data_IF_124408266688
#
_entry.id   IF_124408266688
#
_cell.length_a   1.000
_cell.length_b   1.000
_cell.length_c   1.000
_cell.angle_alpha   90.00
_cell.angle_beta   90.00
_cell.angle_gamma   90.00
#
_symmetry.space_group_name_H-M   'P 1'
#
loop_
_entity.id
_entity.type
_entity.pdbx_description
1 polymer ?
#
# COMPACT_ATOMS: atom_id res chain seq x y z
N UNK A 1 5.60 71.44 -24.80
CA UNK A 1 5.41 70.27 -24.47
C UNK A 1 6.07 69.22 -23.13
N UNK A 2 5.14 68.87 -22.38
CA UNK A 2 5.30 68.77 -21.07
C UNK A 2 6.50 67.77 -20.57
N UNK A 3 7.48 68.09 -19.83
CA UNK A 3 8.87 66.60 -19.52
C UNK A 3 8.18 65.92 -18.37
N UNK A 4 7.25 66.57 -17.91
CA UNK A 4 6.81 65.95 -16.60
C UNK A 4 5.36 64.37 -17.05
N UNK A 5 5.44 64.48 -18.60
CA UNK A 5 4.58 63.63 -19.25
C UNK A 5 5.41 62.55 -19.92
N UNK A 6 6.95 62.73 -20.06
CA UNK A 6 7.63 61.76 -21.04
C UNK A 6 8.50 60.81 -19.76
N UNK A 7 9.09 62.16 -18.30
CA UNK A 7 9.51 60.64 -17.46
C UNK A 7 8.64 59.79 -16.61
N UNK A 8 6.95 60.08 -16.81
CA UNK A 8 5.95 59.35 -15.78
C UNK A 8 5.96 58.30 -16.97
N UNK A 9 5.96 58.25 -18.42
CA UNK A 9 6.20 57.26 -19.45
C UNK A 9 7.08 56.32 -19.66
N UNK A 10 8.31 56.94 -19.17
CA UNK A 10 9.24 56.29 -19.19
C UNK A 10 9.50 55.56 -17.75
N UNK A 11 9.09 55.92 -16.47
CA UNK A 11 9.05 55.32 -15.10
C UNK A 11 8.20 54.11 -15.24
N UNK A 12 6.96 54.36 -16.43
CA UNK A 12 5.84 53.24 -16.52
C UNK A 12 6.41 52.26 -17.06
N UNK A 13 7.10 52.26 -18.35
CA UNK A 13 7.82 51.28 -18.92
C UNK A 13 9.09 50.58 -18.67
N UNK A 14 9.58 51.18 -17.71
CA UNK A 14 10.76 50.58 -16.31
C UNK A 14 10.08 49.66 -15.61
N UNK A 15 8.76 50.14 -15.13
CA UNK A 15 8.29 48.95 -14.09
C UNK A 15 7.45 47.88 -15.07
N UNK A 16 7.32 48.05 -16.41
CA UNK A 16 6.55 46.76 -16.59
C UNK A 16 7.63 46.03 -17.30
N UNK A 17 8.76 46.32 -17.60
CA UNK A 17 9.79 45.82 -17.83
C UNK A 17 10.77 44.80 -16.78
N UNK A 18 10.59 45.32 -15.75
CA UNK A 18 10.85 44.91 -14.34
C UNK A 18 9.90 43.53 -14.19
N UNK A 19 8.70 43.59 -14.16
CA UNK A 19 7.88 42.60 -13.81
C UNK A 19 7.65 41.32 -15.14
N UNK A 20 8.21 41.18 -16.11
CA UNK A 20 8.23 40.63 -16.92
C UNK A 20 9.46 39.40 -16.45
N UNK A 21 10.49 39.37 -15.74
CA UNK A 21 12.15 39.00 -15.59
C UNK A 21 12.03 38.10 -14.12
N UNK A 22 11.08 37.54 -13.81
CA UNK A 22 10.85 36.30 -12.52
C UNK A 22 9.17 35.95 -13.02
N UNK A 23 9.92 34.20 -14.36
CA UNK A 23 9.28 33.25 -14.41
C UNK A 23 10.35 32.60 -15.53
N UNK A 24 11.08 32.66 -15.35
CA UNK A 24 12.19 31.34 -16.00
C UNK A 24 11.96 30.43 -15.27
N UNK A 25 11.13 29.00 -15.57
CA UNK A 25 10.90 27.90 -14.64
C UNK A 25 12.46 27.37 -14.58
N UNK A 26 13.09 27.76 -13.29
CA UNK A 26 14.30 26.96 -12.67
C UNK A 26 14.63 25.52 -14.13
N UNK A 27 15.41 26.01 -14.73
CA UNK A 27 16.04 24.59 -14.93
C UNK A 27 16.73 24.01 -14.18
N UNK A 28 15.86 22.75 -13.61
CA UNK A 28 16.85 21.85 -12.74
C UNK A 28 17.73 21.14 -13.64
N UNK A 29 19.00 21.73 -13.68
CA UNK A 29 20.17 20.98 -13.69
C UNK A 29 20.31 20.02 -13.21
N UNK A 30 19.84 18.76 -13.70
CA UNK A 30 20.09 17.32 -13.15
C UNK A 30 22.01 17.75 -12.82
N UNK A 31 22.34 17.69 -11.94
CA UNK A 31 23.77 18.38 -11.56
C UNK A 31 24.73 17.21 -11.13
N UNK A 32 24.16 15.71 -10.99
CA UNK A 32 24.52 14.50 -11.38
C UNK A 32 23.20 13.73 -11.49
N UNK A 33 24.19 12.31 -12.86
CA UNK A 33 23.02 11.87 -12.91
C UNK A 33 23.09 10.74 -11.74
N UNK A 34 22.09 10.23 -10.74
CA UNK A 34 22.12 9.03 -10.38
C UNK A 34 22.30 8.04 -10.29
N UNK A 35 23.62 7.74 -9.42
CA UNK A 35 23.85 6.03 -9.79
C UNK A 35 22.99 5.50 -9.62
N UNK A 36 22.84 4.95 -11.81
CA UNK A 36 21.95 3.91 -11.52
C UNK A 36 22.56 2.44 -11.22
N UNK A 37 21.98 1.83 -9.94
CA UNK A 37 22.08 0.59 -9.80
C UNK A 37 22.14 -0.59 -10.83
N UNK A 38 23.00 -0.87 -11.17
CA UNK A 38 22.94 -2.15 -12.12
C UNK A 38 22.79 -3.60 -11.48
N UNK A 39 21.12 -3.90 -11.79
CA UNK A 39 21.22 -5.37 -11.71
C UNK A 39 21.37 -5.94 -12.18
N UNK A 40 21.88 -7.18 -11.98
CA UNK A 40 22.64 -7.75 -12.73
C UNK A 40 21.81 -8.74 -13.55
N UNK A 41 21.40 -8.58 -14.77
CA UNK A 41 20.43 -9.56 -15.93
C UNK A 41 20.53 -11.33 -15.61
N UNK A 42 19.66 -11.89 -14.81
CA UNK A 42 19.82 -13.26 -15.19
C UNK A 42 19.44 -13.56 -16.56
N UNK A 43 20.34 -14.16 -16.86
CA UNK A 43 20.29 -14.65 -18.92
C UNK A 43 19.80 -15.92 -18.78
N UNK A 44 19.86 -16.35 -17.96
CA UNK A 44 19.61 -18.02 -17.51
C UNK A 44 18.53 -18.37 -16.55
N UNK A 45 17.68 -19.09 -15.97
CA UNK A 45 17.02 -19.29 -14.79
C UNK A 45 17.59 -20.96 -14.53
N UNK A 46 18.22 -21.02 -13.72
CA UNK A 46 18.77 -22.33 -13.78
C UNK A 46 17.78 -23.67 -13.37
N UNK A 47 16.93 -23.35 -12.65
CA UNK A 47 15.72 -24.36 -12.90
C UNK A 47 14.34 -24.51 -13.83
N UNK A 48 14.45 -23.82 -14.99
CA UNK A 48 13.73 -24.29 -15.73
C UNK A 48 13.22 -25.55 -16.28
N UNK A 49 11.73 -25.65 -15.80
CA UNK A 49 11.10 -27.24 -16.06
C UNK A 49 11.47 -27.43 -17.71
N UNK A 50 11.55 -28.40 -18.26
CA UNK A 50 11.94 -29.36 -19.53
C UNK A 50 10.95 -30.02 -19.64
N UNK A 51 10.10 -29.76 -20.69
CA UNK A 51 9.72 -29.01 -21.57
C UNK A 51 8.73 -27.30 -20.81
N UNK A 52 10.19 -26.19 -21.14
CA UNK A 52 8.81 -25.03 -20.73
C UNK A 52 7.97 -24.04 -21.07
N UNK A 53 6.58 -23.99 -20.39
CA UNK A 53 5.51 -23.19 -20.79
C UNK A 53 5.40 -22.42 -20.84
N UNK A 54 5.06 -21.39 -21.48
CA UNK A 54 4.84 -20.14 -20.97
C UNK A 54 3.21 -20.20 -20.76
N UNK A 55 3.09 -20.12 -19.39
CA UNK A 55 1.40 -19.91 -18.90
C UNK A 55 1.02 -18.49 -18.85
N UNK A 56 -0.08 -18.38 -19.70
CA UNK A 56 -1.07 -17.51 -19.71
C UNK A 56 -1.60 -16.42 -18.54
N UNK A 57 -0.42 -16.08 -17.66
CA UNK A 57 -1.14 -15.47 -16.19
C UNK A 57 -1.88 -14.32 -16.29
N UNK A 58 -2.34 -13.71 -17.06
CA UNK A 58 -3.36 -12.37 -17.54
C UNK A 58 -4.70 -13.61 -17.76
N UNK A 59 -5.26 -14.61 -18.49
CA UNK A 59 -5.93 -15.33 -18.66
C UNK A 59 -6.46 -16.29 -17.55
N UNK A 60 -5.23 -16.72 -17.12
CA UNK A 60 -5.58 -17.25 -15.47
C UNK A 60 -6.01 -16.33 -14.31
N UNK A 61 -5.62 -14.80 -14.07
CA UNK A 61 -6.08 -14.10 -13.30
C UNK A 61 -7.76 -13.76 -13.79
N UNK A 62 -8.00 -13.38 -14.74
CA UNK A 62 -9.20 -13.42 -15.31
C UNK A 62 -9.97 -14.02 -15.14
N UNK A 63 -9.69 -15.25 -15.34
CA UNK A 63 -10.45 -16.64 -14.96
C UNK A 63 -11.17 -16.46 -13.46
N UNK A 64 -9.80 -16.43 -12.91
CA UNK A 64 -9.85 -16.52 -11.35
C UNK A 64 -10.80 -15.02 -10.76
N UNK A 65 -10.69 -13.94 -11.58
CA UNK A 65 -11.76 -13.38 -11.06
C UNK A 65 -13.11 -13.55 -11.18
N UNK A 66 -13.16 -14.09 -12.17
CA UNK A 66 -14.55 -14.37 -12.81
C UNK A 66 -14.96 -15.51 -11.86
N UNK A 67 -14.20 -16.38 -11.32
CA UNK A 67 -14.44 -17.57 -10.03
C UNK A 67 -15.31 -16.76 -9.26
N UNK A 68 -14.22 -15.94 -8.41
CA UNK A 68 -14.54 -14.94 -7.17
C UNK A 68 -16.11 -14.55 -7.50
N UNK A 69 -15.91 -13.68 -8.58
CA UNK A 69 -17.27 -12.68 -8.48
C UNK A 69 -18.37 -13.58 -9.18
N UNK A 70 -18.32 -14.80 -8.65
CA UNK A 70 -19.70 -15.32 -8.90
C UNK A 70 -20.56 -16.08 -7.58
N UNK A 71 -21.61 -15.25 -7.40
CA UNK A 71 -22.11 -15.51 -6.26
C UNK A 71 -22.72 -16.95 -6.22
N UNK A 72 -23.26 -17.57 -7.78
CA UNK A 72 -23.78 -18.70 -7.61
C UNK A 72 -23.32 -20.04 -7.54
N UNK A 73 -21.43 -19.75 -6.86
CA UNK A 73 -20.53 -21.39 -6.36
C UNK A 73 -20.89 -21.51 -5.77
N UNK A 74 -20.87 -22.59 -5.63
CA UNK A 74 -21.23 -23.74 -4.21
C UNK A 74 -19.79 -24.73 -3.35
N UNK A 75 -20.36 -24.60 -2.63
CA UNK A 75 -19.52 -25.72 -1.69
C UNK A 75 -18.97 -25.32 -0.60
N UNK A 76 -18.21 -26.20 0.20
CA UNK A 76 -17.91 -25.96 1.52
C UNK A 76 -17.11 -24.30 1.86
N UNK A 77 -16.57 -23.88 0.77
CA UNK A 77 -15.47 -22.09 1.26
C UNK A 77 -16.55 -21.53 -0.49
N UNK A 78 -17.91 -21.64 -0.44
CA UNK A 78 -17.82 -20.64 -1.84
C UNK A 78 -19.85 -20.61 -1.46
N UNK A 79 -20.04 -19.25 -2.03
CA UNK A 79 -19.39 -18.07 -2.73
C UNK A 79 -18.19 -17.87 -1.89
N UNK A 80 -17.17 -16.98 -2.21
CA UNK A 80 -16.09 -15.96 -2.10
C UNK A 80 -16.56 -15.24 -1.74
N UNK A 81 -17.77 -14.66 -2.24
CA UNK A 81 -17.98 -13.02 -2.67
C UNK A 81 -19.72 -13.15 -1.58
N UNK A 82 -20.02 -12.33 -0.97
CA UNK A 82 -20.92 -11.95 -0.42
C UNK A 82 -21.95 -10.85 -0.28
N UNK A 83 -23.02 -10.47 -0.03
CA UNK A 83 -23.86 -9.45 0.40
C UNK A 83 -23.21 -9.03 1.91
N UNK A 84 -22.70 -7.55 1.78
CA UNK A 84 -22.57 -6.72 2.83
C UNK A 84 -23.44 -5.81 3.56
N UNK A 85 -24.43 -5.86 4.72
CA UNK A 85 -25.52 -5.57 4.91
C UNK A 85 -25.28 -3.97 5.74
N UNK A 86 -23.67 -4.19 5.57
CA UNK A 86 -23.44 -2.66 6.65
C UNK A 86 -23.85 -1.10 6.14
N UNK A 87 -23.59 -1.25 4.61
CA UNK A 87 -23.94 -0.15 3.71
C UNK A 87 -24.02 1.40 4.40
N UNK A 88 -22.52 1.80 4.74
CA UNK A 88 -22.04 2.99 5.32
C UNK A 88 -22.46 3.96 4.57
N UNK A 89 -21.61 4.09 3.52
CA UNK A 89 -21.06 5.24 2.46
C UNK A 89 -21.48 5.23 1.11
N UNK A 90 -22.65 4.16 0.81
CA UNK A 90 -22.96 3.86 -0.23
C UNK A 90 -24.52 3.72 -0.61
N UNK A 91 -24.79 3.89 -1.55
CA UNK A 91 -26.44 3.56 -1.73
C UNK A 91 -27.07 2.46 -2.81
N UNK A 92 -25.79 1.54 -2.90
CA UNK A 92 -26.28 0.22 -3.76
C UNK A 92 -25.71 -0.58 -2.45
N UNK A 93 -26.42 -2.11 -3.04
CA UNK A 93 -26.02 -3.42 -2.48
C UNK A 93 -24.17 -3.09 -1.96
N UNK A 94 -23.53 -3.64 -1.21
CA UNK A 94 -22.02 -3.73 -1.37
C UNK A 94 -21.96 -5.55 -1.11
N UNK A 95 -20.92 -5.47 -1.00
CA UNK A 95 -20.46 -7.11 -1.50
C UNK A 95 -18.68 -7.15 -0.63
N UNK A 96 -18.89 -7.71 0.34
CA UNK A 96 -17.32 -8.47 0.67
C UNK A 96 -16.57 -9.35 0.04
N UNK A 97 -15.65 -9.62 0.46
CA UNK A 97 -15.00 -11.08 -0.32
C UNK A 97 -14.13 -11.97 1.02
N UNK A 98 -14.78 -13.25 1.44
CA UNK A 98 -14.50 -13.92 2.48
C UNK A 98 -13.33 -14.26 2.05
N UNK A 99 -12.34 -14.13 3.25
CA UNK A 99 -10.87 -14.26 3.59
C UNK A 99 -10.44 -15.24 4.18
N UNK A 100 -11.46 -15.84 5.03
CA UNK A 100 -11.25 -16.92 6.26
C UNK A 100 -10.12 -18.26 5.69
N UNK A 101 -9.96 -18.65 4.16
CA UNK A 101 -10.50 -19.58 3.87
C UNK A 101 -8.54 -20.49 3.62
N UNK A 102 -7.91 -19.29 4.63
CA UNK A 102 -6.60 -20.01 4.90
C UNK A 102 -6.37 -19.73 6.39
N UNK A 103 -6.87 -18.28 6.96
CA UNK A 103 -6.92 -18.09 8.51
C UNK A 103 -7.86 -18.07 9.09
N UNK A 104 -7.59 -19.60 9.84
CA UNK A 104 -7.74 -20.14 10.99
C UNK A 104 -8.40 -18.99 11.78
N UNK A 105 -8.01 -17.96 12.23
CA UNK A 105 -8.31 -16.98 13.21
C UNK A 105 -9.69 -16.38 12.50
N UNK A 106 -9.85 -16.59 11.21
CA UNK A 106 -11.30 -15.88 10.78
C UNK A 106 -12.31 -17.00 11.04
N UNK A 107 -12.09 -18.11 10.72
CA UNK A 107 -13.08 -19.08 10.87
C UNK A 107 -14.17 -19.54 10.34
N UNK A 108 -14.74 -20.54 9.89
CA UNK A 108 -15.88 -20.54 9.11
C UNK A 108 -17.53 -19.79 10.12
N UNK A 109 -17.32 -19.37 10.93
CA UNK A 109 -18.07 -18.70 11.86
C UNK A 109 -18.26 -17.58 11.46
N UNK A 110 -17.53 -16.77 10.50
CA UNK A 110 -17.88 -15.69 9.86
C UNK A 110 -18.58 -15.46 8.66
N UNK A 111 -18.88 -16.94 8.27
CA UNK A 111 -19.84 -16.72 7.31
C UNK A 111 -21.32 -15.93 7.16
N UNK A 112 -21.01 -15.68 8.33
CA UNK A 112 -22.68 -14.54 8.43
C UNK A 112 -23.01 -13.14 7.56
N UNK A 113 -20.96 -12.91 7.24
CA UNK A 113 -21.19 -11.46 6.56
C UNK A 113 -20.65 -10.30 7.76
N UNK A 114 -20.85 -10.90 9.02
CA UNK A 114 -20.15 -10.09 9.71
C UNK A 114 -18.38 -9.58 9.80
N UNK A 115 -17.80 -10.61 9.34
CA UNK A 115 -16.05 -10.27 9.20
C UNK A 115 -16.13 -10.26 7.69
N UNK A 116 -15.34 -9.37 7.07
CA UNK A 116 -14.67 -9.25 5.90
C UNK A 116 -13.52 -8.49 5.49
N UNK A 117 -12.71 -8.48 5.30
CA UNK A 117 -11.59 -7.96 4.98
C UNK A 117 -11.70 -6.85 3.98
N UNK A 118 -11.38 -4.70 4.11
CA UNK A 118 -10.95 -4.43 2.69
C UNK A 118 -9.32 -4.61 2.00
N UNK A 119 -8.47 -5.72 2.80
CA UNK A 119 -7.30 -6.01 2.07
C UNK A 119 -7.90 -6.63 0.64
N UNK A 120 -8.67 -7.82 1.14
CA UNK A 120 -9.43 -8.77 0.07
C UNK A 120 -10.38 -8.13 -1.34
N UNK A 121 -10.88 -7.17 -0.16
CA UNK A 121 -12.17 -6.59 -0.98
C UNK A 121 -10.87 -6.06 -2.05
N UNK A 122 -10.41 -4.86 -1.54
CA UNK A 122 -9.71 -3.87 -2.41
C UNK A 122 -8.67 -4.61 -3.36
N UNK A 123 -8.08 -5.44 -2.55
CA UNK A 123 -6.54 -6.33 -3.85
C UNK A 123 -7.38 -6.69 -4.85
N UNK A 124 -8.57 -7.33 -5.08
CA UNK A 124 -9.12 -8.37 -5.55
C UNK A 124 -10.00 -7.28 -6.74
N UNK A 125 -10.80 -6.19 -6.33
CA UNK A 125 -10.73 -5.23 -7.43
C UNK A 125 -9.42 -4.73 -8.14
N UNK A 126 -8.63 -4.32 -7.14
CA UNK A 126 -7.05 -3.90 -8.35
C UNK A 126 -6.26 -5.13 -9.06
N UNK A 127 -6.52 -6.18 -8.04
CA UNK A 127 -5.96 -7.18 -9.63
C UNK A 127 -6.93 -7.56 -10.50
N UNK A 128 -8.32 -7.52 -10.46
CA UNK A 128 -8.92 -7.66 -11.79
C UNK A 128 -9.03 -6.61 -12.41
N UNK A 129 -8.72 -5.25 -12.18
CA UNK A 129 -8.32 -3.84 -12.94
C UNK A 129 -7.15 -4.26 -13.52
N UNK A 130 -5.68 -4.44 -12.88
CA UNK A 130 -4.40 -4.72 -13.69
C UNK A 130 -4.26 -5.87 -14.59
N UNK A 131 -5.45 -6.58 -14.47
CA UNK A 131 -5.69 -7.22 -16.38
C UNK A 131 -7.00 -7.27 -16.94
N UNK A 132 -7.16 -5.83 -16.66
CA UNK A 132 -8.19 -5.04 -17.71
C UNK A 132 -9.85 -5.53 -17.82
N UNK A 133 -10.28 -6.23 -16.70
CA UNK A 133 -11.43 -6.51 -15.75
C UNK A 133 -11.77 -5.16 -15.67
N UNK A 134 -12.87 -4.86 -16.02
CA UNK A 134 -13.81 -3.61 -15.36
C UNK A 134 -14.52 -3.46 -14.33
N UNK A 135 -13.98 -3.52 -13.09
CA UNK A 135 -14.92 -3.54 -11.92
C UNK A 135 -15.25 -2.37 -11.34
N UNK A 136 -15.69 -1.42 -11.97
CA UNK A 136 -16.91 -0.50 -12.49
C UNK A 136 -18.30 -0.91 -12.76
N UNK A 137 -17.58 -2.13 -13.83
CA UNK A 137 -19.21 -2.25 -14.23
C UNK A 137 -19.11 -3.75 -14.68
N UNK A 138 -18.69 -5.01 -13.70
CA UNK A 138 -18.99 -6.10 -13.56
C UNK A 138 -20.21 -7.04 -13.83
N UNK A 139 -20.57 -7.50 -14.70
CA UNK A 139 -22.13 -8.03 -14.14
C UNK A 139 -23.32 -7.24 -13.86
N UNK A 140 -22.97 -5.63 -14.36
CA UNK A 140 -23.74 -4.95 -13.75
C UNK A 140 -23.77 -4.78 -12.30
N UNK A 141 -22.38 -4.82 -11.94
CA UNK A 141 -22.26 -4.39 -10.40
C UNK A 141 -21.27 -3.13 -10.43
N UNK A 142 -21.21 -2.09 -9.84
CA UNK A 142 -20.10 -1.35 -9.36
C UNK A 142 -19.50 -1.75 -8.30
N UNK A 143 -18.52 -2.51 -8.30
CA UNK A 143 -17.56 -2.86 -7.13
C UNK A 143 -16.62 -2.09 -6.71
N UNK A 144 -16.23 -1.07 -7.42
CA UNK A 144 -14.93 -0.20 -7.10
C UNK A 144 -15.91 1.25 -6.47
N UNK A 145 -17.12 1.45 -6.95
CA UNK A 145 -18.38 2.08 -6.43
C UNK A 145 -18.57 1.39 -4.47
N UNK A 146 -18.00 0.05 -4.36
CA UNK A 146 -18.80 -0.41 -3.46
C UNK A 146 -17.59 -0.61 -2.23
N UNK A 147 -16.12 -0.14 -2.47
CA UNK A 147 -15.51 0.11 -1.72
C UNK A 147 -15.22 1.24 -0.39
N UNK A 148 -16.08 2.36 -1.08
CA UNK A 148 -16.47 3.70 -0.37
C UNK A 148 -16.51 3.23 1.07
N UNK A 149 -17.52 1.49 1.29
CA UNK A 149 -18.12 1.14 2.33
C UNK A 149 -17.14 0.48 3.48
N UNK A 150 -15.72 0.48 3.54
CA UNK A 150 -14.79 0.50 4.44
C UNK A 150 -14.15 2.24 4.69
N UNK A 151 -14.63 2.81 4.31
CA UNK A 151 -14.29 4.09 4.87
C UNK A 151 -15.02 4.29 5.99
N UNK A 152 -14.22 4.67 7.06
CA UNK A 152 -14.60 4.50 8.31
C UNK A 152 -15.07 6.21 9.03
N UNK A 153 -16.58 7.14 8.76
CA UNK A 153 -16.27 8.05 9.58
C UNK A 153 -17.31 8.55 10.46
N UNK A 154 -17.83 6.89 11.34
CA UNK A 154 -18.65 6.89 11.99
C UNK A 154 -17.87 6.94 13.86
N UNK A 155 -16.89 6.39 13.47
CA UNK A 155 -15.82 6.07 14.61
C UNK A 155 -14.81 7.31 14.36
N UNK A 156 -14.90 8.55 13.50
CA UNK A 156 -13.73 9.05 13.54
C UNK A 156 -12.61 8.95 13.28
N UNK A 157 -12.60 8.08 12.99
CA UNK A 157 -10.72 7.54 12.44
C UNK A 157 -10.29 7.86 10.77
N UNK A 158 -11.51 8.31 9.81
CA UNK A 158 -11.98 8.98 8.60
C UNK A 158 -10.45 8.31 7.54
N UNK A 159 -10.83 7.68 7.68
CA UNK A 159 -9.63 6.49 6.97
C UNK A 159 -10.44 5.08 6.15
N UNK A 160 -9.99 4.18 5.54
CA UNK A 160 -9.97 3.48 5.02
C UNK A 160 -9.61 2.25 5.69
N UNK A 161 -10.41 1.66 6.81
CA UNK A 161 -10.46 0.54 7.78
C UNK A 161 -10.85 -0.58 7.30
N UNK A 162 -10.05 -1.71 7.64
CA UNK A 162 -9.92 -2.91 7.43
C UNK A 162 -11.45 -3.98 6.97
N UNK A 163 -12.17 -3.54 8.01
CA UNK A 163 -13.69 -3.95 8.14
C UNK A 163 -14.70 -2.48 8.22
N UNK A 164 -15.59 -3.36 7.68
CA UNK A 164 -17.14 -2.48 7.29
C UNK A 164 -17.73 -2.15 9.44
N UNK A 165 -17.66 -3.34 10.19
CA UNK A 165 -17.72 -3.48 11.57
C UNK A 165 -17.09 -2.55 12.27
N UNK A 166 -17.96 -1.73 12.89
CA UNK A 166 -16.61 -1.13 13.87
C UNK A 166 -16.31 -1.91 15.49
N UNK A 167 -17.01 -2.45 15.45
CA UNK A 167 -16.92 -3.90 16.78
C UNK A 167 -15.66 -4.28 16.42
N UNK A 168 -15.31 -5.17 15.05
CA UNK A 168 -14.59 -5.91 14.27
C UNK A 168 -13.03 -5.23 14.05
N UNK A 169 -13.46 -3.85 13.47
CA UNK A 169 -12.38 -3.26 13.28
C UNK A 169 -11.29 -2.59 14.50
N UNK A 170 -11.89 -2.69 15.91
CA UNK A 170 -11.48 -2.44 16.93
C UNK A 170 -10.85 -3.82 17.62
N UNK A 171 -10.85 -4.87 17.08
CA UNK A 171 -10.07 -6.07 17.87
C UNK A 171 -8.98 -6.29 18.41
N UNK A 172 -8.69 -5.55 19.32
CA UNK A 172 -7.10 -5.80 19.82
C UNK A 172 -6.36 -6.86 19.81
N UNK A 173 -5.39 -7.34 19.83
CA UNK A 173 -4.50 -8.49 19.65
C UNK A 173 -4.05 -8.58 18.24
N UNK A 174 -3.79 -7.79 17.61
CA UNK A 174 -2.94 -8.40 16.59
C UNK A 174 -3.22 -8.17 15.06
N UNK A 175 -4.57 -8.73 15.27
CA UNK A 175 -5.43 -8.47 13.90
C UNK A 175 -6.73 -7.43 13.98
N UNK A 176 -6.32 -6.25 13.16
CA UNK A 176 -6.85 -4.99 12.76
C UNK A 176 -6.30 -3.78 14.19
N UNK A 177 -5.31 -4.33 14.74
CA UNK A 177 -4.37 -3.23 15.49
C UNK A 177 -2.71 -3.68 14.70
N UNK A 178 -2.37 -4.30 14.42
CA UNK A 178 -1.57 -4.06 13.40
C UNK A 178 -1.65 -2.70 12.46
N UNK A 179 -0.30 -1.99 12.37
CA UNK A 179 -0.30 -0.76 11.91
C UNK A 179 -1.11 -1.19 10.28
N UNK A 180 0.20 -2.15 9.44
CA UNK A 180 -0.35 -2.83 8.06
C UNK A 180 -1.85 -2.83 7.66
N UNK A 181 -2.21 -3.35 8.63
CA UNK A 181 -3.95 -3.40 8.46
C UNK A 181 -4.68 -2.28 8.48
N UNK A 182 -3.78 -0.86 8.97
CA UNK A 182 -4.60 0.75 8.82
C UNK A 182 -4.34 0.94 7.74
N UNK A 183 -2.50 0.65 7.32
CA UNK A 183 -1.95 1.69 6.25
C UNK A 183 -2.10 0.87 4.66
N UNK A 184 -2.25 -0.73 4.72
CA UNK A 184 -2.12 -0.93 3.26
C UNK A 184 -3.43 -0.79 2.76
N UNK A 185 -4.63 -1.16 3.43
CA UNK A 185 -5.92 -0.39 2.44
C UNK A 185 -6.25 0.50 1.78
N UNK A 186 -5.56 1.68 2.56
CA UNK A 186 -5.65 2.90 2.41
C UNK A 186 -4.42 3.07 0.60
N UNK A 187 -3.60 2.80 1.00
CA UNK A 187 -2.72 2.50 0.17
C UNK A 187 -3.06 1.91 -1.15
N UNK A 188 -3.72 0.84 -0.69
CA UNK A 188 -4.53 0.26 -2.26
C UNK A 188 -5.79 0.64 -2.68
N UNK A 189 -6.55 1.66 -1.86
CA UNK A 189 -7.28 2.91 -2.53
C UNK A 189 -7.27 3.67 -2.98
N UNK A 190 -5.73 3.83 -2.77
CA UNK A 190 -4.99 4.86 -3.72
C UNK A 190 -4.54 4.58 -5.39
N UNK A 191 -4.05 3.07 -5.58
CA UNK A 191 -4.17 2.53 -6.43
C UNK A 191 -5.04 1.96 -7.39
N UNK A 192 -6.26 1.93 -6.93
CA UNK A 192 -7.81 1.92 -7.35
C UNK A 192 -8.30 2.65 -8.27
N UNK A 193 -8.06 3.99 -7.45
CA UNK A 193 -8.33 5.24 -7.63
C UNK A 193 -7.57 5.99 -9.04
N UNK A 194 -6.69 5.18 -9.55
CA UNK A 194 -5.80 5.79 -10.64
C UNK A 194 -6.28 4.85 -11.46
N UNK A 195 -6.50 3.66 -11.30
CA UNK A 195 -7.16 2.91 -12.53
C UNK A 195 -9.18 3.64 -12.66
N UNK A 196 -9.85 4.00 -11.97
CA UNK A 196 -10.92 5.23 -12.00
C UNK A 196 -11.15 6.40 -11.52
N UNK A 197 -10.20 7.34 -12.37
CA UNK A 197 -9.77 8.75 -11.18
C UNK A 197 -11.56 9.10 -11.26
N UNK A 198 -12.71 9.11 -11.82
CA UNK A 198 -14.18 9.76 -12.24
C UNK A 198 -15.12 8.91 -11.18
N UNK A 199 -14.06 8.10 -10.25
CA UNK A 199 -15.31 7.19 -9.82
C UNK A 199 -16.17 8.37 -8.27
N UNK A 200 -17.34 8.34 -8.69
CA UNK A 200 -18.39 8.95 -7.68
C UNK A 200 -17.93 8.97 -6.10
N UNK A 201 -17.95 9.66 -5.64
CA UNK A 201 -17.11 9.91 -4.34
C UNK A 201 -16.02 9.72 -3.55
N UNK A 202 -14.95 9.56 -4.47
CA UNK A 202 -14.01 8.68 -4.02
C UNK A 202 -12.68 10.01 -3.55
N UNK A 203 -12.75 11.24 -4.29
CA UNK A 203 -11.75 12.70 -4.10
C UNK A 203 -12.31 12.76 -2.52
N UNK A 204 -13.40 12.77 -1.93
CA UNK A 204 -13.41 13.33 -0.51
C UNK A 204 -12.60 12.33 0.60
N UNK A 205 -13.19 11.05 0.16
CA UNK A 205 -12.25 9.86 0.86
C UNK A 205 -10.96 9.79 0.76
N UNK A 206 -10.20 10.09 -0.13
CA UNK A 206 -8.71 10.34 -0.51
C UNK A 206 -8.27 11.32 0.19
N UNK A 207 -8.95 12.69 0.31
CA UNK A 207 -8.35 13.86 0.90
C UNK A 207 -8.55 13.42 1.94
N UNK A 208 -9.45 12.83 3.15
CA UNK A 208 -9.62 12.64 4.43
C UNK A 208 -8.45 11.76 4.67
N UNK A 209 -8.14 10.77 4.02
CA UNK A 209 -6.99 9.63 4.23
C UNK A 209 -5.32 10.47 4.37
N UNK A 210 -5.54 11.54 3.14
CA UNK A 210 -4.35 12.24 3.19
C UNK A 210 -4.13 12.69 4.60
N UNK A 211 -5.15 13.53 4.60
CA UNK A 211 -5.13 14.83 5.79
C UNK A 211 -4.71 14.06 7.12
N UNK A 212 -5.24 12.96 7.21
CA UNK A 212 -5.38 11.67 8.26
C UNK A 212 -3.83 11.57 8.52
N UNK A 213 -3.49 11.29 7.04
CA UNK A 213 -2.01 10.27 7.31
C UNK A 213 -0.75 11.34 7.20
N UNK A 214 -1.66 12.60 7.28
CA UNK A 214 -0.21 14.18 7.11
C UNK A 214 -0.22 14.43 8.86
N UNK A 215 -1.57 14.54 9.02
CA UNK A 215 -1.56 14.55 10.44
C UNK A 215 -0.36 13.56 11.34
N UNK A 216 -1.02 12.44 11.21
CA UNK A 216 -0.31 11.35 11.77
C UNK A 216 1.27 11.45 11.67
N UNK A 217 2.03 12.13 10.54
CA UNK A 217 2.94 11.90 10.11
C UNK A 217 3.99 13.15 11.04
N UNK A 218 2.86 14.16 11.05
CA UNK A 218 3.12 15.45 11.95
C UNK A 218 3.21 14.70 13.53
N UNK A 219 2.90 14.06 14.01
CA UNK A 219 2.27 13.46 15.34
C UNK A 219 3.69 12.71 15.60
N UNK A 220 4.02 11.96 14.44
CA UNK A 220 5.32 10.56 14.75
C UNK A 220 6.29 11.90 14.66
N UNK A 221 6.95 12.74 14.17
CA UNK A 221 8.05 13.41 13.80
C UNK A 221 9.02 12.56 13.76
N UNK A 222 8.73 11.42 12.49
CA UNK A 222 10.27 10.72 12.20
C UNK A 222 9.70 9.49 13.30
N UNK A 223 9.21 9.32 14.46
CA UNK A 223 9.31 8.30 15.03
C UNK A 223 8.32 7.25 15.04
N UNK A 224 8.63 6.35 13.86
CA UNK A 224 7.55 4.72 13.69
C UNK A 224 8.11 3.97 14.68
N UNK A 225 8.16 4.16 15.58
CA UNK A 225 9.10 2.69 16.89
C UNK A 225 7.19 2.61 17.54
N UNK A 226 6.60 2.25 16.64
CA UNK A 226 4.79 1.68 17.10
C UNK A 226 4.16 0.79 16.88
N UNK A 227 3.17 0.31 17.19
CA UNK A 227 2.66 -1.24 16.65
C UNK A 227 1.85 -0.42 15.80
N UNK A 228 0.98 0.25 16.49
CA UNK A 228 -0.02 0.85 15.49
C UNK A 228 -0.31 2.50 15.33
N UNK A 229 -1.63 3.23 14.97
CA UNK A 229 -1.64 4.57 15.50
C UNK A 229 -3.15 4.54 15.71
N UNK A 230 -3.67 5.09 16.59
CA UNK A 230 -4.85 5.75 16.73
C UNK A 230 -5.16 6.80 15.79
N UNK A 231 -6.04 6.87 14.32
CA UNK A 231 -6.60 7.79 13.55
C UNK A 231 -7.66 8.59 14.66
N UNK A 232 -8.18 7.96 15.27
CA UNK A 232 -9.16 9.12 16.09
C UNK A 232 -8.69 10.15 16.85
N UNK A 233 -7.95 9.47 17.62
CA UNK A 233 -7.41 10.30 18.71
C UNK A 233 -5.66 10.76 18.51
N UNK A 234 -5.30 10.73 16.69
CA UNK A 234 -4.09 11.58 16.33
C UNK A 234 -3.15 10.40 17.85
N UNK A 235 -3.07 9.41 17.81
CA UNK A 235 -2.05 8.82 19.13
C UNK A 235 -1.34 7.59 18.89
N UNK A 236 0.14 7.66 18.48
CA UNK A 236 0.68 6.62 18.33
C UNK A 236 0.76 5.48 19.10
N UNK A 237 0.86 4.06 19.28
CA UNK A 237 0.35 3.25 20.00
C UNK A 237 1.23 2.00 19.79
N UNK A 238 1.18 1.20 21.39
CA UNK A 238 1.79 0.27 21.02
C UNK A 238 1.24 -1.58 21.97
N UNK A 239 1.09 -1.95 21.43
CA UNK A 239 0.85 -3.25 21.96
C UNK A 239 1.85 -4.50 22.86
N UNK A 240 1.50 -5.78 22.24
CA UNK A 240 2.71 -6.95 22.72
C UNK A 240 3.04 -7.10 21.35
N UNK A 241 2.45 -6.42 19.91
CA UNK A 241 3.50 -7.07 18.70
C UNK A 241 4.67 -6.20 18.62
N UNK A 242 5.57 -6.76 17.57
CA UNK A 242 6.66 -5.45 17.39
C UNK A 242 6.17 -4.44 16.76
N UNK A 243 7.12 -3.53 17.04
CA UNK A 243 7.46 -1.98 16.36
C UNK A 243 7.13 -2.49 14.64
N UNK A 244 6.40 -1.58 14.40
CA UNK A 244 6.45 -1.61 12.84
C UNK A 244 6.63 -0.74 11.90
N UNK A 245 8.01 -0.47 11.99
CA UNK A 245 8.33 0.70 11.44
C UNK A 245 8.61 1.27 10.18
N UNK A 246 8.33 0.16 9.90
CA UNK A 246 8.45 0.11 7.86
C UNK A 246 6.53 0.30 7.97
N UNK A 247 5.74 0.68 8.42
CA UNK A 247 4.61 1.38 8.57
C UNK A 247 4.79 2.64 7.08
N UNK A 248 6.16 3.47 7.70
CA UNK A 248 6.06 4.86 7.10
C UNK A 248 6.56 4.67 5.80
N UNK A 249 7.01 3.65 5.32
CA UNK A 249 6.74 3.15 3.77
C UNK A 249 4.95 3.01 2.57
N UNK A 250 4.41 2.93 4.13
CA UNK A 250 3.24 3.24 3.34
C UNK A 250 2.69 4.52 3.53
N UNK A 251 2.89 5.42 4.39
CA UNK A 251 2.50 6.84 4.60
C UNK A 251 3.23 7.76 3.69
N UNK A 252 4.95 7.01 3.60
CA UNK A 252 5.42 8.07 2.07
C UNK A 252 4.74 7.43 0.83
N UNK A 253 4.02 6.33 0.52
CA UNK A 253 3.14 5.92 -0.52
C UNK A 253 2.06 6.55 -0.68
N UNK A 254 0.78 6.85 0.21
CA UNK A 254 -0.09 7.37 0.20
C UNK A 254 -0.22 9.25 0.19
N UNK A 255 1.18 9.07 0.92
CA UNK A 255 1.02 10.62 0.92
C UNK A 255 1.66 11.00 -0.49
N UNK A 256 2.35 10.50 -0.80
CA UNK A 256 3.18 11.14 -2.36
C UNK A 256 1.70 10.76 -2.98
N UNK A 257 1.21 10.00 -3.12
CA UNK A 257 0.01 9.35 -3.86
C UNK A 257 -1.04 10.54 -4.38
N UNK A 258 -1.33 11.27 -2.83
CA UNK A 258 -2.09 12.09 -2.72
C UNK A 258 -1.75 13.07 -3.06
N UNK A 259 0.06 13.69 -3.28
CA UNK A 259 0.57 14.68 -3.31
C UNK A 259 0.48 14.81 -5.52
N UNK A 260 0.71 13.29 -5.76
CA UNK A 260 0.39 13.38 -6.76
C UNK A 260 -0.98 13.84 -7.61
N UNK A 261 -2.20 13.22 -7.16
CA UNK A 261 -3.79 13.48 -7.32
C UNK A 261 -3.98 15.51 -7.07
N UNK A 262 -3.33 15.33 -5.59
CA UNK A 262 -4.13 17.38 -5.30
C UNK A 262 -3.02 18.20 -5.16
N UNK A 263 -1.88 18.01 -6.15
CA UNK A 263 -0.65 18.72 -6.03
C UNK A 263 -0.42 19.76 -4.78
N UNK A 264 -0.93 19.51 -3.55
CA UNK A 264 -0.84 19.80 -2.24
C UNK A 264 0.50 19.61 -1.60
N UNK A 265 1.52 20.81 -1.28
CA UNK A 265 2.51 20.38 -1.30
C UNK A 265 2.68 19.98 0.11
N UNK A 266 2.07 20.16 1.27
CA UNK A 266 2.00 19.61 2.61
C UNK A 266 2.10 17.73 2.11
N UNK A 267 1.29 17.26 1.73
CA UNK A 267 1.62 15.69 1.32
C UNK A 267 2.70 15.38 0.91
N UNK A 268 3.83 16.05 -0.18
CA UNK A 268 4.96 15.85 -0.65
C UNK A 268 5.87 16.34 0.45
N UNK A 269 5.82 16.91 1.79
CA UNK A 269 6.56 16.88 2.45
C UNK A 269 6.32 15.92 3.66
N UNK A 270 5.16 15.08 3.90
CA UNK A 270 4.96 14.44 4.58
C UNK A 270 5.31 12.94 3.86
N UNK A 271 5.38 12.97 2.71
CA UNK A 271 5.79 11.54 2.37
C UNK A 271 7.15 11.47 2.41
N UNK A 272 8.35 12.75 2.11
CA UNK A 272 9.34 13.07 2.47
C UNK A 272 9.64 12.52 4.12
N UNK A 273 9.08 13.00 4.87
CA UNK A 273 9.14 12.87 6.20
C UNK A 273 9.04 11.68 6.25
N UNK A 274 7.81 10.90 5.80
CA UNK A 274 8.10 9.29 6.13
C UNK A 274 9.09 8.61 5.89
N UNK A 275 9.49 8.69 4.40
CA UNK A 275 10.36 7.95 3.66
C UNK A 275 11.62 8.67 4.43
N UNK A 276 11.98 9.41 5.01
CA UNK A 276 13.85 9.65 5.81
C UNK A 276 13.37 9.22 6.95
N UNK A 277 12.09 9.30 7.87
CA UNK A 277 12.37 8.10 8.83
C UNK A 277 12.45 6.68 8.55
N UNK A 278 12.18 6.13 7.81
CA UNK A 278 12.07 4.74 7.10
C UNK A 278 13.79 4.25 6.89
N UNK A 279 14.37 5.28 6.03
CA UNK A 279 15.72 5.30 5.43
C UNK A 279 16.39 5.41 6.91
N UNK A 280 16.26 6.42 7.35
CA UNK A 280 16.76 6.27 9.10
C UNK A 280 17.33 5.31 9.76
N UNK A 281 16.71 4.18 9.38
CA UNK A 281 16.23 2.95 10.25
C UNK A 281 17.97 1.98 10.31
N UNK A 282 18.49 1.69 11.11
CA UNK A 282 19.67 1.31 11.62
C UNK A 282 19.50 -0.56 11.59
N UNK A 283 18.20 -1.07 11.45
CA UNK A 283 18.10 -2.43 11.14
C UNK A 283 16.70 -2.78 10.57
N UNK A 284 17.04 -4.29 9.75
CA UNK A 284 16.03 -4.69 8.98
C UNK A 284 14.52 -4.68 9.84
N UNK A 285 13.84 -3.87 9.57
CA UNK A 285 12.14 -4.06 10.45
C UNK A 285 11.03 -4.55 9.22
N UNK A 286 11.06 -5.07 8.66
CA UNK A 286 10.16 -5.31 7.84
C UNK A 286 9.44 -6.67 8.59
N UNK A 287 8.29 -6.16 8.57
CA UNK A 287 7.08 -7.14 8.99
C UNK A 287 6.39 -7.36 8.35
N UNK A 288 5.74 -7.34 7.35
CA UNK A 288 4.54 -8.05 6.50
C UNK A 288 4.96 -7.61 4.75
N UNK A 289 4.39 -6.61 4.49
CA UNK A 289 4.41 -6.13 3.14
C UNK A 289 5.08 -5.08 2.57
N UNK A 290 5.34 -3.96 3.74
CA UNK A 290 5.50 -2.40 3.58
C UNK A 290 6.82 -1.94 2.77
N UNK A 291 7.83 -2.56 3.14
CA UNK A 291 9.28 -2.40 2.85
C UNK A 291 9.45 -2.04 1.37
N UNK A 292 8.82 -2.78 1.09
CA UNK A 292 9.29 -2.56 -0.42
C UNK A 292 8.55 -1.27 -1.36
N UNK A 293 7.49 -0.52 -0.67
CA UNK A 293 6.54 0.63 -1.17
C UNK A 293 7.81 1.48 -0.92
N UNK A 294 8.39 1.86 -0.03
CA UNK A 294 9.66 2.43 0.78
C UNK A 294 10.50 2.86 -0.78
N UNK A 295 10.96 1.42 -1.15
CA UNK A 295 11.98 1.83 -2.01
C UNK A 295 11.33 2.16 -3.32
N UNK A 296 9.88 1.88 -3.97
CA UNK A 296 9.32 2.73 -4.75
C UNK A 296 9.20 3.89 -4.62
N UNK A 297 8.63 4.72 -3.61
CA UNK A 297 8.86 5.83 -3.18
C UNK A 297 9.89 7.10 -3.48
N UNK A 298 11.30 6.18 -2.94
CA UNK A 298 12.39 7.18 -2.81
C UNK A 298 12.86 7.00 -4.78
N UNK A 299 12.52 5.31 -5.35
CA UNK A 299 12.95 5.76 -6.84
C UNK A 299 11.97 6.74 -7.34
N UNK A 300 10.52 7.41 -7.23
CA UNK A 300 9.88 8.14 -7.74
C UNK A 300 10.56 9.37 -7.74
N UNK A 301 11.05 9.54 -5.53
CA UNK A 301 11.03 10.99 -5.46
C UNK A 301 12.36 11.59 -6.30
N UNK A 302 12.91 10.61 -6.63
CA UNK A 302 14.36 10.55 -7.08
C UNK A 302 14.35 11.01 -8.65
N UNK A 303 13.24 10.41 -9.39
CA UNK A 303 13.33 10.53 -10.96
C UNK A 303 12.30 11.75 -10.71
N UNK A 304 11.31 12.06 -9.84
CA UNK A 304 10.07 13.03 -10.73
C UNK A 304 10.16 14.76 -9.54
N UNK A 305 10.99 14.51 -8.73
CA UNK A 305 10.90 15.30 -7.59
C UNK A 305 12.92 16.11 -7.39
N UNK A 306 13.34 15.14 -8.17
CA UNK A 306 15.06 15.59 -7.87
C UNK A 306 15.66 15.20 -6.46
N UNK A 307 15.11 14.15 -5.98
CA UNK A 307 15.57 13.91 -4.85
C UNK A 307 16.79 13.24 -5.26
N UNK A 308 17.46 12.72 -4.83
CA UNK A 308 19.01 11.37 -4.16
C UNK A 308 18.86 10.64 -3.43
N UNK A 309 17.39 10.23 -3.17
CA UNK A 309 17.24 8.77 -1.55
C UNK A 309 18.17 7.68 -1.90
N UNK A 310 19.00 7.19 -1.41
CA UNK A 310 19.99 6.04 -1.33
C UNK A 310 18.62 4.60 -0.19
N UNK A 311 18.38 3.90 -1.43
CA UNK A 311 17.42 2.94 -0.39
C UNK A 311 18.00 1.92 -0.97
N UNK A 312 18.35 1.29 -1.14
CA UNK A 312 19.60 0.30 -0.88
C UNK A 312 19.01 -0.92 -0.37
N UNK A 313 19.59 -0.44 1.35
CA UNK A 313 18.98 -1.07 2.28
C UNK A 313 18.12 -1.43 2.55
N UNK A 314 16.39 -0.77 1.49
CA UNK A 314 15.00 -1.25 2.08
C UNK A 314 14.91 -2.23 0.95
N UNK A 315 15.85 -2.43 -0.26
CA UNK A 315 15.70 -3.63 -1.26
C UNK A 315 16.58 -4.97 0.07
N UNK A 316 17.56 -4.80 0.39
CA UNK A 316 18.46 -5.47 0.35
C UNK A 316 17.54 -6.87 1.77
N UNK A 317 17.03 -5.72 2.70
CA UNK A 317 16.11 -5.79 3.85
C UNK A 317 14.92 -6.62 3.32
N UNK A 318 14.69 -5.95 2.29
CA UNK A 318 13.42 -7.01 1.39
C UNK A 318 13.59 -8.66 0.96
N UNK A 319 15.05 -8.83 0.93
CA UNK A 319 15.27 -9.78 0.73
C UNK A 319 16.00 -10.63 1.68
N UNK A 320 16.55 -10.43 2.49
CA UNK A 320 17.36 -10.99 3.27
C UNK A 320 17.23 -11.54 4.38
N UNK A 321 15.75 -11.77 4.79
CA UNK A 321 15.80 -12.74 5.88
C UNK A 321 15.79 -11.98 7.68
N UNK A 322 16.61 -11.89 7.62
CA UNK A 322 17.49 -10.56 9.37
C UNK A 322 16.19 -9.57 10.00
N UNK A 323 14.97 -10.19 9.47
CA UNK A 323 14.38 -9.03 10.07
C UNK A 323 14.29 -9.40 11.89
N UNK A 324 14.60 -7.69 12.74
CA UNK A 324 14.76 -8.25 14.25
C UNK A 324 12.94 -8.55 14.70
N UNK A 325 11.91 -8.17 13.82
CA UNK A 325 10.29 -8.42 14.53
C UNK A 325 9.91 -9.48 13.93
N UNK A 326 10.52 -10.29 12.89
CA UNK A 326 10.01 -11.15 12.58
C UNK A 326 10.97 -12.14 11.93
N UNK A 327 11.67 -12.81 12.45
CA UNK A 327 13.06 -13.59 12.36
C UNK A 327 12.75 -14.52 11.12
N UNK A 328 14.06 -14.47 10.05
CA UNK A 328 13.82 -15.29 8.89
C UNK A 328 12.71 -14.71 7.92
N UNK A 329 11.91 -13.65 7.95
CA UNK A 329 11.28 -12.89 7.41
C UNK A 329 11.77 -12.13 6.11
N UNK A 330 11.69 -12.21 4.85
CA UNK A 330 12.04 -11.92 3.67
C UNK A 330 11.80 -12.86 2.62
N UNK A 331 12.31 -12.66 1.67
CA UNK A 331 12.21 -13.01 0.05
C UNK A 331 12.92 -14.52 0.60
N UNK A 332 12.40 -15.81 0.41
CA UNK A 332 12.79 -16.99 0.64
C UNK A 332 13.62 -17.24 -1.05
N UNK A 333 15.00 -18.37 -0.67
CA UNK A 333 15.59 -18.81 -1.86
C UNK A 333 16.11 -20.03 -1.17
N UNK A 334 15.73 -21.19 -1.90
CA UNK A 334 16.15 -22.68 -2.01
C UNK A 334 14.85 -23.56 -1.99
N UNK A 335 15.20 -25.10 -1.41
CA UNK A 335 14.32 -25.56 -1.70
C UNK A 335 13.57 -26.30 -0.24
N UNK A 336 12.38 -26.19 -0.46
CA UNK A 336 11.33 -26.74 1.09
C UNK A 336 10.87 -28.22 0.61
N UNK A 337 11.39 -29.34 1.56
CA UNK A 337 10.75 -30.52 1.47
C UNK A 337 10.65 -31.45 -0.76
N UNK A 338 11.76 -30.78 -1.20
CA UNK A 338 11.73 -31.04 -2.68
C UNK A 338 10.91 -30.10 -3.38
N UNK A 339 10.61 -29.42 -2.72
CA UNK A 339 9.71 -28.02 -3.73
C UNK A 339 10.73 -26.50 -3.46
N UNK A 340 11.00 -25.87 -5.25
CA UNK A 340 11.78 -24.58 -4.98
C UNK A 340 10.36 -23.46 -4.77
N UNK A 341 10.75 -23.23 -3.28
CA UNK A 341 10.40 -21.93 -2.61
C UNK A 341 10.51 -20.98 -2.99
N UNK A 342 11.99 -20.55 -4.00
CA UNK A 342 12.37 -19.16 -4.43
C UNK A 342 11.52 -18.12 -4.74
N UNK A 343 11.67 -16.98 -4.35
CA UNK A 343 10.94 -15.87 -4.79
C UNK A 343 9.62 -15.72 -3.20
N UNK A 344 9.19 -16.77 -2.67
CA UNK A 344 8.22 -16.65 -1.60
C UNK A 344 8.51 -16.21 -0.88
N UNK A 345 7.86 -14.54 -0.29
CA UNK A 345 8.18 -14.17 1.12
C UNK A 345 7.06 -15.15 2.01
N UNK A 346 8.12 -14.94 3.11
CA UNK A 346 7.80 -16.23 4.42
C UNK A 346 9.24 -15.69 5.35
N UNK A 347 9.00 -16.68 6.63
CA UNK A 347 10.07 -16.61 7.23
C UNK A 347 10.57 -18.40 7.56
N UNK A 348 12.29 -18.77 7.41
CA UNK A 348 12.39 -20.13 7.65
C UNK A 348 12.39 -20.20 8.83
N UNK A 349 11.88 -19.80 9.99
CA UNK A 349 11.91 -19.52 11.39
C UNK A 349 10.10 -19.70 12.03
N UNK A 350 10.29 -20.68 12.64
CA UNK A 350 8.07 -20.92 13.11
C UNK A 350 8.70 -19.62 13.97
N UNK A 351 7.54 -18.45 13.31
CA UNK A 351 7.16 -17.64 13.89
C UNK A 351 5.77 -17.52 14.07
N UNK A 352 5.22 -17.51 15.53
CA UNK A 352 3.79 -16.91 15.70
C UNK A 352 3.71 -15.50 16.45
N UNK A 353 3.60 -14.34 15.48
CA UNK A 353 3.14 -13.34 16.33
C UNK A 353 2.61 -13.43 17.77
N UNK A 354 1.24 -13.85 17.72
CA UNK A 354 0.09 -14.19 18.18
C UNK A 354 0.19 -14.75 19.28
N UNK A 355 1.42 -15.70 19.47
CA UNK A 355 0.98 -16.78 20.85
C UNK A 355 2.82 -17.26 21.22
N UNK A 356 3.12 -16.41 21.87
CA UNK A 356 4.76 -16.66 22.62
C UNK A 356 5.21 -17.82 23.07
N UNK A 357 3.81 -18.25 23.41
CA UNK A 357 3.86 -19.52 24.53
C UNK A 357 3.92 -20.84 23.53
N UNK A 358 3.77 -20.55 22.06
CA UNK A 358 4.49 -21.58 21.12
C UNK A 358 5.87 -21.96 21.05
N UNK A 359 6.85 -22.11 21.77
CA UNK A 359 7.98 -22.38 22.20
C UNK A 359 7.75 -23.96 21.81
N UNK A 360 7.20 -24.68 21.83
CA UNK A 360 7.11 -25.86 21.57
C UNK A 360 6.42 -26.72 20.58
N UNK A 361 6.52 -25.52 19.46
CA UNK A 361 6.24 -26.10 17.80
C UNK A 361 7.35 -26.19 17.17
N UNK A 362 7.89 -26.77 17.09
CA UNK A 362 8.88 -27.21 15.96
C UNK A 362 8.33 -26.39 14.64
N UNK A 363 7.95 -25.11 14.31
CA UNK A 363 7.52 -24.78 13.21
C UNK A 363 8.81 -24.54 11.98
N UNK A 364 8.39 -25.37 11.44
CA UNK A 364 9.43 -25.41 9.71
C UNK A 364 9.60 -24.88 9.38
N UNK A 365 9.29 -23.41 9.49
CA UNK A 365 8.78 -21.72 8.75
C UNK A 365 7.49 -22.11 7.94
N UNK A 366 7.33 -20.92 7.33
CA UNK A 366 6.34 -20.66 6.45
C UNK A 366 6.20 -19.63 5.58
N UNK A 367 5.43 -19.72 4.10
CA UNK A 367 5.36 -18.70 3.04
C UNK A 367 4.03 -18.26 2.68
N UNK A 368 3.74 -16.96 2.55
CA UNK A 368 2.44 -16.49 2.20
C UNK A 368 2.56 -15.45 0.71
N UNK A 369 1.81 -16.79 0.04
CA UNK A 369 1.67 -16.34 -1.58
C UNK A 369 0.96 -15.35 -1.54
N UNK A 370 0.23 -14.94 -0.88
CA UNK A 370 -0.62 -13.53 -0.93
C UNK A 370 0.29 -12.16 -0.39
N UNK A 371 1.20 -12.20 0.45
CA UNK A 371 1.89 -11.45 1.18
C UNK A 371 3.27 -11.59 0.12
N UNK A 372 3.08 -12.22 -0.70
CA UNK A 372 4.50 -12.23 -2.22
C UNK A 372 3.81 -11.18 -2.80
N UNK A 373 2.93 -11.43 -3.46
CA UNK A 373 2.10 -10.36 -4.47
C UNK A 373 2.07 -9.06 -3.72
N UNK A 374 2.00 -8.73 -2.75
CA UNK A 374 1.35 -7.43 -2.01
C UNK A 374 2.73 -7.21 -1.52
N UNK A 375 4.01 -7.40 -1.31
CA UNK A 375 5.49 -6.45 -1.40
C UNK A 375 5.98 -6.79 -2.61
N UNK A 376 5.76 -7.86 -3.43
CA UNK A 376 6.57 -7.43 -5.09
C UNK A 376 5.87 -6.64 -6.11
N UNK A 377 4.87 -6.33 -5.74
CA UNK A 377 3.66 -5.01 -7.06
C UNK A 377 4.73 -4.19 -7.33
N UNK A 378 4.60 -3.46 -6.05
CA UNK A 378 5.11 -1.82 -5.93
C UNK A 378 7.05 -2.05 -6.70
N UNK A 379 7.42 -3.19 -6.93
CA UNK A 379 8.85 -3.34 -7.60
C UNK A 379 8.76 -3.41 -9.10
N UNK A 380 7.64 -3.98 -9.45
CA UNK A 380 7.36 -4.13 -10.77
C UNK A 380 8.20 -3.03 -11.99
N UNK A 381 7.27 -1.69 -11.56
CA UNK A 381 7.84 -0.45 -12.33
C UNK A 381 8.79 0.20 -12.16
N UNK A 382 9.89 -0.82 -11.15
CA UNK A 382 11.30 -0.56 -10.76
C UNK A 382 12.34 -0.98 -11.83
N UNK A 383 11.69 -2.07 -12.63
CA UNK A 383 12.89 -2.94 -13.04
C UNK A 383 13.18 -2.39 -14.76
#
# INVERSE_FOLDING_TARGET
MNLNKIVNRLFSFLIFNLLITSCEPSKYEITSPVKQQSIQRVDVMPNLPTPFKIIDYNQIAKDYDRLVYDPNQTGPYWPLIWKDSSRKNVDQETYGIYTAMGDARQGITHYKGIFHESLASIGSVLGGSLVGVDKSNQKGENYVGMLRNYFNSETNWNIIMNNTSPEVAQLGGGYARDWWYDVYPNLMFYAVADFYPDEKGYEPILRSVADKFYEADQVLNGNYDYTFFDYEKMEPKKNWICSQQDAAAGHAYVLYAAYQRFKDPRYLEGAKSALEALLNLKENRFYEILMPFGAYVAARLNAEEGTNYDFSNLLDWTFDGDSVCREGWGVLVGNWNGYDISGIIGSTVGFNPVNKNLKDVESEGFGFLMNTYDAMWPLVPMV
#
